data_IF_652333349712
#
_entry.id   IF_652333349712
#
_cell.length_a   1.000
_cell.length_b   1.000
_cell.length_c   1.000
_cell.angle_alpha   90.00
_cell.angle_beta   90.00
_cell.angle_gamma   90.00
#
_symmetry.space_group_name_H-M   'P 1'
#
loop_
_entity.id
_entity.type
_entity.pdbx_description
1 polymer ?
#
# COMPACT_ATOMS: atom_id res chain seq x y z
N UNK A 1 -0.82 8.05 0.16
CA UNK A 1 -0.14 7.22 1.41
C UNK A 1 1.43 6.81 1.28
N UNK A 2 2.11 7.65 2.50
CA UNK A 2 3.29 7.97 2.25
C UNK A 2 3.85 7.10 2.87
N UNK A 3 5.13 6.24 2.81
CA UNK A 3 5.42 5.37 3.75
C UNK A 3 6.96 5.39 3.82
N UNK A 4 7.79 6.72 2.86
CA UNK A 4 8.66 6.47 2.24
C UNK A 4 9.63 6.96 3.74
N UNK A 5 10.72 6.70 3.85
CA UNK A 5 11.59 6.68 5.30
C UNK A 5 10.79 6.28 6.05
N UNK A 6 9.63 5.61 6.57
CA UNK A 6 9.04 4.70 7.65
C UNK A 6 9.86 3.93 8.20
N UNK A 7 11.27 4.18 9.09
CA UNK A 7 12.04 2.81 9.79
C UNK A 7 11.85 2.31 10.76
N UNK A 8 10.17 2.29 11.38
CA UNK A 8 9.98 1.16 12.68
C UNK A 8 8.47 1.01 12.29
N UNK A 9 8.19 -0.04 12.94
CA UNK A 9 6.92 -0.45 13.15
C UNK A 9 5.76 0.17 13.08
N UNK A 10 6.07 1.40 14.12
CA UNK A 10 5.47 2.06 14.70
C UNK A 10 5.01 3.37 13.65
N UNK A 11 5.52 3.98 13.04
CA UNK A 11 5.54 4.89 12.21
C UNK A 11 4.89 3.81 11.38
N UNK A 12 4.63 3.12 10.24
CA UNK A 12 4.16 2.14 9.65
C UNK A 12 2.88 2.12 10.15
N UNK A 13 2.47 1.95 11.54
CA UNK A 13 1.07 1.46 12.48
C UNK A 13 0.55 2.97 12.16
N UNK A 14 1.05 4.10 12.05
CA UNK A 14 0.88 5.40 12.29
C UNK A 14 0.09 6.08 11.14
N UNK A 15 0.81 5.87 10.06
CA UNK A 15 0.34 6.13 8.38
C UNK A 15 -0.50 5.10 8.34
N UNK A 16 -0.83 3.83 8.34
CA UNK A 16 -1.86 2.79 8.03
C UNK A 16 -3.35 2.89 8.90
N UNK A 17 -3.24 4.00 10.57
CA UNK A 17 -4.05 4.59 11.43
C UNK A 17 -4.81 5.35 10.12
N UNK A 18 -3.91 6.59 9.70
CA UNK A 18 -4.75 7.70 9.12
C UNK A 18 -5.22 7.54 8.02
N UNK A 19 -4.39 6.42 7.17
CA UNK A 19 -5.13 5.65 6.27
C UNK A 19 -6.33 5.34 6.04
N UNK A 20 -6.73 4.12 7.08
CA UNK A 20 -7.53 3.77 7.03
C UNK A 20 -8.75 4.71 7.92
N UNK A 21 -8.54 5.91 8.68
CA UNK A 21 -9.26 6.53 9.14
C UNK A 21 -10.23 7.84 7.79
N UNK A 22 -9.09 7.89 6.50
CA UNK A 22 -10.02 8.01 5.46
C UNK A 22 -10.09 7.52 4.60
N UNK A 23 -9.67 5.93 4.65
CA UNK A 23 -10.35 5.58 2.96
C UNK A 23 -11.61 4.92 3.16
N UNK A 24 -11.74 4.16 4.80
CA UNK A 24 -12.53 3.39 5.32
C UNK A 24 -14.28 4.15 5.40
N UNK A 25 -13.96 5.54 5.36
CA UNK A 25 -15.13 6.59 5.61
C UNK A 25 -15.47 6.59 3.94
N UNK A 26 -14.93 6.05 2.87
CA UNK A 26 -15.57 6.28 1.16
C UNK A 26 -16.61 5.66 0.81
N UNK A 27 -16.71 5.70 -0.15
CA UNK A 27 -18.05 4.84 -0.95
C UNK A 27 -17.71 3.86 -1.27
N UNK A 28 -17.80 2.69 -1.82
CA UNK A 28 -17.48 1.54 -1.63
C UNK A 28 -17.05 1.31 -3.33
N UNK A 29 -15.94 1.08 -3.83
CA UNK A 29 -14.83 1.09 -5.15
C UNK A 29 -14.84 2.75 -5.71
N UNK A 30 -14.56 3.49 -4.49
CA UNK A 30 -14.23 5.34 -5.16
C UNK A 30 -13.06 5.64 -4.95
N UNK A 31 -11.88 4.83 -4.08
CA UNK A 31 -10.86 5.49 -4.03
C UNK A 31 -9.84 4.68 -5.10
N UNK A 32 -9.29 5.90 -5.63
CA UNK A 32 -7.41 5.77 -5.96
C UNK A 32 -6.74 5.97 -5.18
N UNK A 33 -5.58 4.73 -5.28
CA UNK A 33 -4.44 5.41 -4.03
C UNK A 33 -3.18 4.85 -4.79
N UNK A 34 -2.46 5.84 -4.51
CA UNK A 34 -0.95 5.54 -5.30
C UNK A 34 -0.09 5.48 -3.42
N UNK A 35 0.46 4.86 -3.37
CA UNK A 35 1.95 4.51 -2.30
C UNK A 35 3.36 4.69 -2.68
N UNK A 36 3.69 5.47 -1.66
CA UNK A 36 5.09 5.48 -1.75
C UNK A 36 5.87 5.01 -0.84
N UNK A 37 6.70 4.17 -1.08
CA UNK A 37 7.30 3.02 -0.35
C UNK A 37 8.92 3.19 -0.32
N UNK A 38 9.39 3.72 -0.78
CA UNK A 38 10.60 4.40 -0.75
C UNK A 38 12.08 4.14 0.58
N UNK A 39 12.71 3.69 0.58
CA UNK A 39 13.44 4.07 1.68
C UNK A 39 12.73 2.98 3.37
N UNK A 40 11.76 2.21 2.93
CA UNK A 40 11.03 1.94 3.87
C UNK A 40 11.67 0.51 4.66
N UNK A 41 11.58 0.59 6.03
CA UNK A 41 11.73 -0.39 6.63
C UNK A 41 10.72 -1.58 6.70
N UNK A 42 10.68 -3.01 6.21
CA UNK A 42 9.79 -3.81 5.75
C UNK A 42 10.76 -5.19 7.04
N UNK A 43 9.57 -6.19 7.61
CA UNK A 43 9.87 -6.94 7.93
C UNK A 43 8.53 -7.95 8.19
N UNK A 44 8.04 -8.78 9.18
CA UNK A 44 7.60 -9.53 9.14
C UNK A 44 5.67 -9.36 9.72
N UNK A 45 6.62 -8.39 10.61
CA UNK A 45 5.55 -7.62 11.73
C UNK A 45 5.00 -6.74 10.97
N UNK A 46 5.27 -5.44 9.82
CA UNK A 46 5.23 -4.87 9.11
C UNK A 46 4.08 -5.59 8.27
N UNK A 47 4.64 -6.74 7.81
CA UNK A 47 3.68 -7.64 6.82
C UNK A 47 2.42 -7.49 7.20
N UNK A 48 2.24 -8.19 8.76
CA UNK A 48 0.95 -8.87 9.22
C UNK A 48 -0.01 -7.18 9.05
N UNK A 49 0.90 -6.13 9.41
CA UNK A 49 -0.40 -4.70 9.08
C UNK A 49 -0.61 -4.31 8.10
N UNK A 50 0.12 -4.61 7.15
CA UNK A 50 0.11 -5.05 5.79
C UNK A 50 -1.41 -5.72 5.59
N UNK A 51 -1.53 -6.76 5.94
CA UNK A 51 -2.40 -7.99 5.77
C UNK A 51 -3.43 -7.24 6.31
N UNK A 52 -3.77 -7.18 7.55
CA UNK A 52 -5.21 -6.53 7.86
C UNK A 52 -5.51 -5.55 7.26
N UNK A 53 -4.66 -4.39 6.63
CA UNK A 53 -4.94 -2.94 6.35
C UNK A 53 -5.43 -3.32 4.87
N UNK A 54 -4.64 -4.36 3.93
CA UNK A 54 -4.79 -4.47 2.59
C UNK A 54 -6.45 -5.10 2.63
N UNK A 55 -6.77 -6.10 3.67
CA UNK A 55 -8.03 -6.75 3.31
C UNK A 55 -9.21 -5.61 3.67
N UNK A 56 -9.10 -5.02 5.03
CA UNK A 56 -10.06 -3.86 5.16
C UNK A 56 -10.03 -2.96 4.80
N UNK A 57 -9.27 -2.70 3.56
CA UNK A 57 -9.33 -1.37 2.48
C UNK A 57 -9.87 -2.12 1.41
N UNK A 58 -10.10 -3.29 0.96
CA UNK A 58 -10.53 -3.83 -0.24
C UNK A 58 -11.35 -3.59 -0.83
N UNK A 59 -13.36 -3.45 -0.17
CA UNK A 59 -13.99 -2.74 -0.45
C UNK A 59 -14.10 -1.40 -0.73
N UNK A 60 -13.14 -0.08 -0.62
CA UNK A 60 -13.33 1.04 -0.69
C UNK A 60 -12.24 1.04 -2.05
N UNK A 61 -11.21 0.31 -1.74
CA UNK A 61 -10.56 0.48 -3.01
C UNK A 61 -11.06 0.31 -5.05
N UNK A 62 -11.02 1.09 -5.34
CA UNK A 62 -10.86 1.22 -6.91
C UNK A 62 -10.03 0.58 -7.62
N UNK A 63 -8.26 1.02 -7.75
CA UNK A 63 -7.27 0.87 -8.66
C UNK A 63 -6.35 1.56 -7.53
N UNK A 64 -5.11 0.88 -7.64
CA UNK A 64 -4.31 1.17 -6.77
C UNK A 64 -3.14 0.92 -7.59
N UNK A 65 -1.79 1.44 -7.31
CA UNK A 65 -0.63 2.01 -7.27
C UNK A 65 0.34 1.61 -6.17
N UNK A 66 1.75 1.53 -6.82
CA UNK A 66 2.73 1.46 -5.68
C UNK A 66 4.08 1.53 -6.39
N UNK A 67 5.14 2.39 -5.77
CA UNK A 67 6.25 2.73 -6.15
C UNK A 67 7.28 2.76 -5.22
N UNK A 68 8.26 2.66 -5.97
CA UNK A 68 9.57 2.48 -4.56
C UNK A 68 10.21 1.20 -3.76
N UNK A 69 9.38 0.32 -3.90
CA UNK A 69 10.03 -0.77 -3.37
C UNK A 69 11.19 -1.49 -3.28
N UNK A 70 11.98 -1.64 -2.20
CA UNK A 70 13.33 -2.29 -2.89
C UNK A 70 12.89 -4.04 -2.67
N UNK A 71 13.83 -5.05 -3.69
CA UNK A 71 13.47 -6.24 -3.96
C UNK A 71 13.28 -7.11 -2.98
N UNK A 72 13.28 -7.15 -1.94
CA UNK A 72 12.59 -7.84 -0.47
C UNK A 72 11.50 -7.11 0.00
N UNK A 73 11.07 -6.28 -0.15
CA UNK A 73 9.94 -5.54 0.52
C UNK A 73 8.45 -5.95 -1.31
N UNK A 74 9.47 -6.65 -2.16
CA UNK A 74 8.16 -6.51 -3.31
C UNK A 74 8.54 -8.36 -3.34
N UNK A 75 9.28 -8.94 -2.62
CA UNK A 75 8.77 -10.36 -2.42
C UNK A 75 7.66 -10.86 -2.00
N UNK A 76 7.75 -9.94 -0.45
CA UNK A 76 6.96 -9.98 0.56
C UNK A 76 5.57 -9.43 -0.01
N UNK A 77 5.56 -8.64 -0.87
CA UNK A 77 4.60 -7.86 -1.29
C UNK A 77 3.37 -8.64 -2.19
N UNK A 78 4.51 -9.29 -2.97
CA UNK A 78 3.56 -9.81 -4.14
C UNK A 78 2.68 -11.25 -3.07
N UNK A 79 3.74 -11.84 -2.02
CA UNK A 79 2.70 -12.53 -1.72
C UNK A 79 1.58 -12.60 -0.65
N UNK A 80 1.53 -10.98 0.02
CA UNK A 80 0.25 -10.07 0.63
C UNK A 80 -0.83 -9.83 -0.57
N UNK A 81 -0.48 -9.79 -2.15
CA UNK A 81 -1.43 -9.74 -3.12
C UNK A 81 -2.00 -10.75 -3.53
N UNK A 82 -1.71 -12.15 -3.15
CA UNK A 82 -1.83 -13.45 -3.49
C UNK A 82 -3.02 -13.42 -2.48
N UNK A 83 -2.09 -13.40 -1.20
CA UNK A 83 -3.45 -13.66 -0.33
C UNK A 83 -4.81 -12.82 -0.16
N UNK A 84 -4.57 -11.50 -0.43
CA UNK A 84 -5.49 -10.83 0.03
C UNK A 84 -6.53 -10.58 -1.93
N UNK A 85 -6.20 -11.39 -2.59
CA UNK A 85 -6.59 -10.93 -3.80
C UNK A 85 -7.09 -10.07 -4.21
N UNK A 86 -5.67 -9.17 -3.97
CA UNK A 86 -5.39 -7.47 -4.53
C UNK A 86 -4.61 -7.75 -5.89
N UNK A 87 -5.26 -6.48 -6.55
CA UNK A 87 -4.47 -6.19 -7.94
C UNK A 87 -3.91 -5.00 -7.57
N UNK A 88 -2.62 -4.84 -7.19
CA UNK A 88 -2.20 -3.48 -7.39
C UNK A 88 -0.83 -3.26 -7.56
N UNK A 89 -0.89 -2.55 -8.52
CA UNK A 89 0.24 -2.48 -9.52
C UNK A 89 1.71 -2.01 -8.77
N UNK A 90 2.53 -2.29 -9.30
CA UNK A 90 4.03 -1.78 -8.53
C UNK A 90 4.83 -1.29 -9.61
N UNK A 91 5.13 -0.24 -9.54
CA UNK A 91 6.12 0.60 -10.62
C UNK A 91 7.58 0.65 -9.55
N UNK A 92 8.57 1.20 -10.94
CA UNK A 92 10.19 2.10 -9.95
C UNK A 92 9.93 3.46 -9.70
N UNK A 93 9.28 4.19 -10.48
CA UNK A 93 8.89 5.78 -10.38
C UNK A 93 7.70 6.06 -9.89
N UNK A 94 7.54 7.42 -9.30
CA UNK A 94 5.93 7.64 -8.89
C UNK A 94 5.40 7.96 -10.43
N UNK A 95 6.23 8.53 -11.53
CA UNK A 95 5.33 8.99 -13.07
C UNK A 95 4.82 7.72 -13.19
N UNK A 96 5.33 6.73 -12.76
CA UNK A 96 4.87 5.47 -14.14
C UNK A 96 3.20 5.09 -13.04
N UNK A 97 3.50 5.17 -11.82
CA UNK A 97 2.67 4.83 -10.67
C UNK A 97 1.35 5.66 -10.96
N UNK A 98 1.25 6.96 -10.90
CA UNK A 98 0.46 8.05 -11.21
C UNK A 98 0.11 7.88 -12.46
N UNK A 99 0.61 7.69 -13.84
CA UNK A 99 -0.06 7.36 -14.64
C UNK A 99 -1.21 6.56 -14.87
N UNK A 100 -0.77 5.14 -14.46
CA UNK A 100 -1.75 3.94 -14.06
C UNK A 100 -3.12 4.76 -13.63
N UNK A 101 -2.74 5.56 -12.40
CA UNK A 101 -4.38 5.85 -11.89
C UNK A 101 -5.03 6.36 -12.77
N UNK A 102 -4.55 7.03 -13.91
CA UNK A 102 -5.55 8.35 -14.98
C UNK A 102 -5.82 7.69 -15.81
N UNK A 103 -5.37 6.59 -16.26
CA UNK A 103 -5.87 5.51 -17.22
C UNK A 103 -7.07 4.77 -16.27
#
# INVERSE_FOLDING_TARGET
>A
MDFSNAKTQQEVAQIIEESIAYIRQQPGHSVSAITNMENMYFNNEVKNDFLHFLKGNKPYIKISSVFGMSGLARILFNGLMKITGRDVRSFENMTDAQEFLLK
#
